data_IF_022277567535
#
_entry.id   IF_022277567535
#
_cell.length_a   1.000
_cell.length_b   1.000
_cell.length_c   1.000
_cell.angle_alpha   90.00
_cell.angle_beta   90.00
_cell.angle_gamma   90.00
#
_symmetry.space_group_name_H-M   'P 1'
#
loop_
_entity.id
_entity.type
_entity.pdbx_description
1 polymer ?
#
# COMPACT_ATOMS: atom_id res chain seq x y z
N UNK A 1 35.99 -30.45 -0.17
CA UNK A 1 35.35 -29.05 0.44
C UNK A 1 33.96 -29.33 0.94
N UNK A 2 34.46 -29.05 2.12
CA UNK A 2 32.96 -28.98 2.91
C UNK A 2 32.57 -27.69 2.77
N UNK A 3 30.76 -28.31 2.06
CA UNK A 3 29.89 -27.41 2.09
C UNK A 3 28.54 -27.24 2.96
N UNK A 4 28.36 -26.67 3.36
CA UNK A 4 27.27 -26.58 4.58
C UNK A 4 25.51 -26.19 4.19
N UNK A 5 24.94 -26.81 3.91
CA UNK A 5 23.55 -26.57 3.32
C UNK A 5 22.47 -26.11 4.30
N UNK A 6 22.37 -24.97 4.28
CA UNK A 6 21.57 -24.01 4.51
C UNK A 6 20.12 -24.55 5.32
N UNK A 7 19.55 -25.18 6.40
CA UNK A 7 18.50 -25.66 7.08
C UNK A 7 17.02 -25.35 6.30
N UNK A 8 17.38 -23.73 6.14
CA UNK A 8 15.89 -23.28 5.81
C UNK A 8 15.59 -22.95 4.15
N UNK A 9 16.67 -22.51 3.43
CA UNK A 9 16.63 -22.36 2.33
C UNK A 9 17.36 -23.56 0.96
N UNK A 10 17.90 -24.54 1.81
CA UNK A 10 18.87 -25.76 0.87
C UNK A 10 19.41 -25.43 0.11
N UNK A 11 20.69 -23.76 0.55
CA UNK A 11 21.46 -23.26 -0.23
C UNK A 11 22.13 -23.82 0.13
N UNK A 12 23.34 -24.63 -0.82
CA UNK A 12 25.14 -24.21 -0.84
C UNK A 12 25.97 -23.23 -0.08
N UNK A 13 26.39 -23.48 0.74
CA UNK A 13 26.97 -22.79 1.00
C UNK A 13 28.71 -22.74 1.85
N UNK A 14 29.48 -21.89 1.26
CA UNK A 14 30.63 -22.43 2.43
C UNK A 14 30.69 -22.57 3.87
N UNK A 15 32.01 -23.30 4.12
CA UNK A 15 31.39 -24.13 5.37
C UNK A 15 32.06 -23.10 6.64
N UNK A 16 32.27 -21.80 6.38
CA UNK A 16 31.65 -21.13 7.74
C UNK A 16 31.36 -19.68 7.66
N UNK A 17 30.47 -19.51 6.58
CA UNK A 17 29.07 -19.27 6.65
C UNK A 17 28.66 -18.70 7.62
N UNK A 18 28.56 -17.44 8.29
CA UNK A 18 27.67 -17.25 9.76
C UNK A 18 26.11 -17.00 9.40
N UNK A 19 25.90 -16.38 8.22
CA UNK A 19 24.34 -16.08 7.43
C UNK A 19 24.45 -16.64 6.49
N UNK A 20 22.93 -16.93 6.02
CA UNK A 20 22.86 -17.54 4.47
C UNK A 20 22.96 -16.44 3.31
N UNK A 21 23.34 -15.95 2.28
CA UNK A 21 23.61 -15.12 1.81
C UNK A 21 22.02 -15.19 0.85
N UNK A 22 21.13 -16.44 0.69
CA UNK A 22 19.59 -16.59 -0.14
C UNK A 22 19.09 -16.11 1.11
N UNK A 23 19.07 -16.67 2.10
CA UNK A 23 17.60 -16.58 3.33
C UNK A 23 18.13 -15.68 4.63
N UNK A 24 19.00 -15.33 4.66
CA UNK A 24 19.40 -14.17 5.88
C UNK A 24 19.33 -15.45 7.01
N UNK A 25 18.98 -16.43 7.46
CA UNK A 25 19.00 -16.97 8.53
C UNK A 25 20.79 -17.35 9.20
N UNK A 26 21.26 -17.27 10.48
CA UNK A 26 21.81 -17.36 11.06
C UNK A 26 22.18 -18.69 11.52
N UNK A 27 23.44 -19.60 10.85
CA UNK A 27 23.89 -20.70 10.96
C UNK A 27 25.10 -21.07 11.71
N UNK A 28 25.27 -19.99 13.00
CA UNK A 28 25.83 -20.28 14.13
C UNK A 28 24.94 -19.65 15.14
N UNK A 29 24.95 -20.98 16.34
CA UNK A 29 24.71 -20.82 17.80
C UNK A 29 25.77 -19.82 18.16
N UNK A 30 25.71 -18.84 18.91
CA UNK A 30 26.80 -18.78 20.05
C UNK A 30 27.18 -19.40 20.94
N UNK A 31 28.89 -19.65 21.30
CA UNK A 31 29.06 -20.67 22.57
C UNK A 31 28.52 -19.81 23.74
N UNK A 32 28.51 -21.02 24.23
CA UNK A 32 27.74 -20.89 26.05
C UNK A 32 29.11 -20.50 26.53
N UNK A 33 28.65 -18.89 27.30
CA UNK A 33 29.65 -18.56 28.25
C UNK A 33 29.23 -19.45 30.04
N UNK A 34 29.87 -19.91 30.76
CA UNK A 34 29.31 -20.24 32.04
C UNK A 34 27.92 -19.27 32.77
N UNK A 35 27.04 -20.45 32.82
CA UNK A 35 25.52 -20.14 33.87
C UNK A 35 25.67 -20.28 34.71
N UNK A 36 25.49 -18.80 35.38
CA UNK A 36 24.93 -18.75 36.92
C UNK A 36 23.65 -19.73 37.44
N UNK A 37 24.05 -20.49 38.74
CA UNK A 37 22.75 -21.14 39.16
C UNK A 37 21.09 -21.12 38.76
N UNK A 38 20.63 -21.97 38.57
CA UNK A 38 19.00 -22.07 38.53
C UNK A 38 18.32 -21.58 39.43
N UNK A 39 17.53 -20.44 39.57
CA UNK A 39 16.27 -20.41 40.04
C UNK A 39 14.80 -21.39 39.59
N UNK A 40 13.91 -21.73 40.27
CA UNK A 40 13.02 -23.21 39.34
C UNK A 40 12.09 -21.69 38.33
N UNK A 41 12.58 -22.23 37.02
CA UNK A 41 11.63 -22.03 36.09
C UNK A 41 10.21 -23.21 36.23
N UNK A 42 9.45 -22.22 36.59
CA UNK A 42 7.67 -22.73 36.16
C UNK A 42 7.88 -23.04 34.45
N UNK A 43 7.77 -24.22 34.44
CA UNK A 43 6.86 -24.94 33.09
C UNK A 43 5.74 -23.70 32.89
N UNK A 44 5.76 -23.08 31.41
CA UNK A 44 4.50 -22.39 31.25
C UNK A 44 4.24 -23.21 29.58
N UNK A 45 3.52 -23.79 29.78
CA UNK A 45 3.23 -24.60 28.37
C UNK A 45 1.81 -23.83 27.68
N UNK A 46 2.33 -23.75 25.98
CA UNK A 46 1.42 -23.14 25.37
C UNK A 46 1.30 -21.86 24.49
N UNK A 47 2.32 -20.91 24.32
CA UNK A 47 1.69 -19.69 23.63
C UNK A 47 1.61 -19.66 22.15
N UNK A 48 0.49 -20.08 22.23
CA UNK A 48 -0.30 -19.69 20.41
C UNK A 48 -0.23 -18.54 20.36
N UNK A 49 1.36 -17.88 19.37
CA UNK A 49 1.37 -16.83 18.89
C UNK A 49 -0.21 -16.41 17.77
N UNK A 50 -0.99 -15.50 18.27
CA UNK A 50 -1.91 -15.31 17.40
C UNK A 50 -1.86 -13.97 16.25
N UNK A 51 -1.24 -14.80 15.58
CA UNK A 51 -1.36 -13.63 14.16
C UNK A 51 -2.08 -12.73 13.38
N UNK A 52 -2.67 -11.94 13.38
CA UNK A 52 -3.44 -10.81 13.80
C UNK A 52 -3.71 -10.58 12.14
N UNK A 53 -5.18 -11.14 11.89
CA UNK A 53 -5.45 -11.43 10.20
C UNK A 53 -6.22 -9.69 10.64
N UNK A 54 -5.71 -8.90 9.07
CA UNK A 54 -6.22 -7.76 8.64
C UNK A 54 -7.29 -7.82 8.47
N UNK A 55 -8.22 -6.84 9.37
CA UNK A 55 -9.68 -6.41 8.80
C UNK A 55 -9.96 -6.06 7.58
N UNK A 56 -9.49 -4.79 6.79
CA UNK A 56 -9.16 -4.52 5.74
C UNK A 56 -8.99 -5.14 4.50
N UNK A 57 -8.16 -6.24 5.03
CA UNK A 57 -7.97 -7.09 3.55
C UNK A 57 -7.55 -8.35 3.38
N UNK A 58 -8.11 -9.23 4.67
CA UNK A 58 -7.49 -10.25 5.36
C UNK A 58 -6.52 -11.07 5.39
N UNK A 59 -5.38 -10.22 4.94
CA UNK A 59 -4.12 -11.26 5.06
C UNK A 59 -3.37 -11.16 6.34
N UNK A 60 -3.21 -12.22 6.72
CA UNK A 60 -2.19 -12.63 7.91
C UNK A 60 -1.03 -11.70 7.98
N UNK A 61 -0.78 -10.95 8.98
CA UNK A 61 0.53 -10.39 9.17
C UNK A 61 1.30 -10.69 9.96
N UNK A 62 2.70 -10.10 9.41
CA UNK A 62 4.01 -11.07 10.51
C UNK A 62 3.69 -10.09 11.82
N UNK A 63 4.19 -11.26 13.00
CA UNK A 63 3.69 -10.86 14.49
C UNK A 63 3.63 -9.82 14.71
N UNK A 64 2.84 -9.06 15.62
CA UNK A 64 2.69 -8.07 16.36
C UNK A 64 3.18 -6.65 15.55
N UNK A 65 2.96 -6.88 14.35
CA UNK A 65 3.05 -5.50 13.51
C UNK A 65 2.13 -4.25 13.32
N UNK A 66 2.32 -3.02 14.09
CA UNK A 66 1.33 -1.91 13.96
C UNK A 66 1.25 -1.57 13.05
N UNK A 67 0.95 -1.90 11.65
CA UNK A 67 0.82 -1.89 10.35
C UNK A 67 0.60 -3.43 9.48
N UNK A 68 -0.72 -3.47 8.47
CA UNK A 68 -0.45 -4.59 8.06
C UNK A 68 0.35 -4.53 6.50
N UNK A 69 1.19 -5.89 6.67
CA UNK A 69 2.57 -5.49 5.36
C UNK A 69 1.72 -5.45 3.67
N UNK A 70 0.64 -5.98 3.87
CA UNK A 70 -0.05 -6.24 2.48
C UNK A 70 -0.86 -5.41 2.23
N UNK A 71 -1.59 -4.52 2.79
CA UNK A 71 -2.45 -3.30 2.92
C UNK A 71 -2.75 -1.96 3.62
N UNK A 72 -1.26 -1.86 4.37
CA UNK A 72 -1.16 -0.60 5.01
C UNK A 72 -1.89 -0.67 6.06
N UNK A 73 -3.14 -1.12 6.63
CA UNK A 73 -3.68 -0.70 7.72
C UNK A 73 -3.08 -0.85 8.89
N UNK A 74 -3.86 0.11 9.89
CA UNK A 74 -3.38 -0.06 11.15
C UNK A 74 -3.25 -1.96 11.71
N UNK A 75 -2.93 -1.81 12.47
CA UNK A 75 -2.90 -3.29 13.61
C UNK A 75 -2.75 -3.06 14.55
N UNK A 76 -2.93 -2.24 15.50
CA UNK A 76 -3.10 -2.25 16.84
C UNK A 76 -3.58 -1.33 17.79
N UNK A 77 -4.82 -1.83 18.66
CA UNK A 77 -5.22 -0.93 19.41
C UNK A 77 -6.30 0.16 19.70
N UNK A 78 -7.58 -0.96 19.42
CA UNK A 78 -8.64 -0.50 20.99
C UNK A 78 -8.58 -1.36 21.65
N UNK A 79 -8.80 -0.22 22.92
CA UNK A 79 -9.14 -0.38 24.60
C UNK A 79 -9.90 -2.21 24.87
N UNK A 80 -9.75 -3.10 25.21
CA UNK A 80 -11.07 -3.13 25.39
C UNK A 80 -11.59 -2.41 26.70
N UNK A 81 -13.05 -2.48 26.22
CA UNK A 81 -14.15 -1.49 27.31
C UNK A 81 -14.58 -0.41 26.51
N UNK A 82 -14.05 0.52 25.83
CA UNK A 82 -15.24 1.40 25.65
C UNK A 82 -16.34 0.99 24.57
N UNK A 83 -17.14 0.65 25.09
CA UNK A 83 -18.90 0.55 24.89
C UNK A 83 -19.26 2.19 24.80
N UNK A 84 -19.94 2.45 23.60
CA UNK A 84 -20.30 3.98 23.65
C UNK A 84 -21.76 3.48 24.71
N UNK A 85 -21.11 4.09 26.22
CA UNK A 85 -22.56 4.16 26.76
C UNK A 85 -23.30 5.52 26.19
N UNK A 86 -24.60 4.94 25.79
CA UNK A 86 -25.45 5.86 25.57
C UNK A 86 -25.91 6.31 27.45
N UNK A 87 -25.77 7.92 26.89
CA UNK A 87 -26.01 8.65 27.97
C UNK A 87 -27.55 9.02 27.63
N UNK A 88 -28.24 8.71 28.79
CA UNK A 88 -29.25 8.66 29.00
C UNK A 88 -30.16 10.05 28.52
N UNK A 89 -30.26 10.01 27.53
CA UNK A 89 -31.57 11.47 27.41
C UNK A 89 -33.03 10.85 27.53
N UNK A 90 -33.74 11.16 28.61
CA UNK A 90 -35.04 10.94 29.24
C UNK A 90 -35.48 10.69 27.64
N UNK A 91 -36.90 10.04 27.31
CA UNK A 91 -38.06 9.96 26.84
C UNK A 91 -39.11 11.01 27.13
N UNK A 92 -38.35 12.39 26.17
CA UNK A 92 -39.77 13.53 26.31
C UNK A 92 -40.14 13.27 25.07
N UNK A 93 -41.68 12.69 25.08
CA UNK A 93 -42.71 12.46 23.90
C UNK A 93 -42.39 14.44 22.92
N UNK A 94 -42.56 14.14 21.86
CA UNK A 94 -42.50 14.99 20.63
C UNK A 94 -43.72 14.57 20.09
N UNK A 95 -44.78 14.79 20.13
CA UNK A 95 -46.11 14.79 19.57
C UNK A 95 -45.95 14.35 17.49
N UNK A 96 -46.50 12.99 17.43
CA UNK A 96 -46.97 12.73 16.01
C UNK A 96 -47.32 14.41 15.54
N UNK A 97 -46.93 15.12 14.73
CA UNK A 97 -47.68 15.68 14.18
C UNK A 97 -47.16 15.42 12.65
N UNK A 98 -48.24 15.51 11.21
CA UNK A 98 -48.25 15.27 10.28
C UNK A 98 -48.00 16.17 8.99
N UNK A 99 -46.77 16.44 8.70
CA UNK A 99 -47.21 17.17 7.42
C UNK A 99 -48.01 16.57 6.27
N UNK A 100 -49.04 17.08 6.36
CA UNK A 100 -50.39 17.34 5.16
C UNK A 100 -49.51 18.44 4.36
N UNK A 101 -50.07 18.39 3.33
CA UNK A 101 -49.73 19.00 2.30
C UNK A 101 -48.37 19.33 1.21
N UNK A 102 -47.76 18.35 0.76
CA UNK A 102 -47.59 18.65 -0.72
C UNK A 102 -47.54 18.91 -1.83
N UNK A 103 -48.30 19.93 -2.38
CA UNK A 103 -49.53 20.20 -3.33
C UNK A 103 -48.29 19.43 -4.63
N UNK A 104 -48.84 18.85 -5.41
CA UNK A 104 -48.66 17.91 -6.83
C UNK A 104 -48.37 18.97 -7.36
N UNK A 105 -47.12 19.44 -7.81
CA UNK A 105 -46.37 20.46 -8.75
C UNK A 105 -46.55 19.31 -9.87
N UNK A 106 -47.55 19.66 -11.46
CA UNK A 106 -48.19 19.20 -12.09
C UNK A 106 -46.76 19.22 -13.26
N UNK A 107 -46.30 17.94 -13.43
CA UNK A 107 -45.57 17.68 -14.58
C UNK A 107 -44.82 18.81 -15.73
N UNK A 108 -44.32 19.16 -16.12
CA UNK A 108 -43.74 20.47 -17.12
C UNK A 108 -43.88 19.54 -18.58
N UNK A 109 -44.27 19.73 -19.54
CA UNK A 109 -44.51 19.79 -21.12
C UNK A 109 -43.19 19.36 -21.12
N UNK A 110 -43.11 17.95 -22.23
CA UNK A 110 -41.87 17.38 -23.07
C UNK A 110 -41.58 18.71 -24.04
N UNK A 111 -40.99 19.71 -23.74
CA UNK A 111 -40.36 20.21 -25.10
C UNK A 111 -39.08 19.73 -25.52
N UNK A 112 -38.84 19.97 -26.56
CA UNK A 112 -37.91 19.48 -27.40
C UNK A 112 -36.86 20.91 -27.98
N UNK A 113 -35.93 20.66 -26.50
CA UNK A 113 -34.34 21.42 -26.57
C UNK A 113 -33.42 21.11 -26.75
N UNK A 114 -33.05 20.97 -27.92
CA UNK A 114 -31.42 20.88 -28.90
C UNK A 114 -30.82 20.50 -27.32
N UNK A 115 -30.52 19.18 -27.00
CA UNK A 115 -29.26 18.58 -26.20
C UNK A 115 -27.97 18.85 -27.46
N UNK A 116 -27.39 19.88 -27.29
CA UNK A 116 -25.76 19.85 -27.95
C UNK A 116 -24.96 19.17 -26.63
N UNK A 117 -24.41 18.11 -27.63
CA UNK A 117 -23.54 17.09 -26.86
C UNK A 117 -22.21 18.09 -26.41
N UNK A 118 -22.08 18.07 -24.92
CA UNK A 118 -21.11 18.76 -24.39
C UNK A 118 -20.38 17.28 -24.23
N UNK A 119 -19.42 17.76 -25.21
CA UNK A 119 -18.36 16.42 -25.28
C UNK A 119 -17.42 16.95 -24.06
N UNK A 120 -17.33 15.81 -23.12
CA UNK A 120 -16.91 15.96 -22.03
C UNK A 120 -15.57 15.78 -22.42
N UNK A 121 -14.60 16.42 -22.39
CA UNK A 121 -13.85 16.02 -22.91
C UNK A 121 -12.43 14.71 -21.89
N UNK A 122 -13.04 14.26 -21.82
CA UNK A 122 -12.35 13.51 -21.14
C UNK A 122 -10.79 13.19 -21.07
N UNK A 123 -10.29 13.72 -19.52
CA UNK A 123 -8.78 13.88 -19.90
C UNK A 123 -8.45 12.08 -19.28
N UNK A 124 -7.43 11.90 -20.59
CA UNK A 124 -6.27 10.51 -19.63
C UNK A 124 -4.99 10.99 -19.30
N UNK A 125 -4.31 10.19 -18.78
CA UNK A 125 -3.09 10.37 -18.47
C UNK A 125 -2.51 9.91 -19.63
N UNK A 126 -0.96 10.70 -19.74
CA UNK A 126 -0.28 10.51 -21.09
C UNK A 126 0.97 10.69 -20.55
N UNK A 127 1.75 10.19 -21.48
CA UNK A 127 3.20 10.29 -21.19
C UNK A 127 3.88 9.10 -21.01
N UNK A 128 5.46 8.93 -20.47
CA UNK A 128 6.59 7.98 -20.25
C UNK A 128 7.03 8.29 -18.76
N UNK A 129 7.36 6.83 -18.35
CA UNK A 129 8.38 7.07 -17.22
C UNK A 129 9.67 6.89 -17.81
N UNK A 130 10.89 7.36 -17.45
CA UNK A 130 12.22 6.74 -18.27
C UNK A 130 13.31 6.59 -16.84
N UNK A 131 13.17 5.21 -16.90
CA UNK A 131 14.21 4.56 -15.73
C UNK A 131 15.57 5.29 -15.92
N UNK A 132 16.42 6.27 -14.93
CA UNK A 132 17.55 7.33 -14.62
C UNK A 132 18.79 6.25 -14.88
N UNK A 133 18.51 5.27 -14.26
CA UNK A 133 19.65 4.18 -14.59
C UNK A 133 20.08 3.47 -15.37
N UNK A 134 18.62 3.11 -16.29
CA UNK A 134 18.71 2.40 -17.73
C UNK A 134 18.52 3.18 -18.73
N UNK A 135 18.10 4.19 -18.93
CA UNK A 135 17.28 4.62 -19.94
C UNK A 135 15.73 4.39 -20.62
N UNK A 136 15.56 3.12 -19.92
CA UNK A 136 14.52 2.24 -20.38
C UNK A 136 13.14 3.12 -20.19
N UNK A 137 12.55 2.93 -21.29
CA UNK A 137 11.06 3.75 -20.94
C UNK A 137 9.33 3.04 -21.11
N UNK A 138 9.25 3.30 -19.97
CA UNK A 138 7.83 2.35 -19.60
C UNK A 138 6.59 3.87 -20.23
N UNK A 139 5.86 2.72 -20.49
CA UNK A 139 4.46 3.83 -21.38
C UNK A 139 3.69 3.53 -20.92
N UNK A 140 2.75 4.93 -20.55
CA UNK A 140 1.16 4.50 -19.82
C UNK A 140 0.05 4.24 -20.66
N UNK A 141 -0.62 3.37 -20.41
CA UNK A 141 -1.31 2.51 -21.36
C UNK A 141 -2.79 3.97 -21.79
N UNK A 142 -2.97 3.96 -23.26
CA UNK A 142 -3.89 5.25 -22.88
C UNK A 142 -5.20 4.76 -22.64
N UNK A 143 -6.00 6.15 -22.27
CA UNK A 143 -7.34 5.71 -22.13
C UNK A 143 -7.73 6.05 -20.76
N UNK A 144 -6.76 5.88 -19.70
CA UNK A 144 -6.82 5.89 -18.61
C UNK A 144 -6.75 6.78 -17.63
N UNK A 145 -7.43 6.80 -16.90
CA UNK A 145 -7.09 8.49 -15.70
C UNK A 145 -6.77 8.20 -14.49
N UNK A 146 -6.03 6.71 -14.21
CA UNK A 146 -5.52 6.61 -13.15
C UNK A 146 -4.57 5.56 -13.44
N UNK A 147 -3.00 5.54 -12.95
CA UNK A 147 -2.21 4.80 -13.57
C UNK A 147 -1.27 4.45 -11.83
N UNK A 148 -1.17 2.98 -11.98
CA UNK A 148 -1.18 2.32 -10.67
C UNK A 148 0.51 2.09 -10.93
N UNK A 149 1.40 2.57 -9.89
CA UNK A 149 3.00 2.09 -10.39
C UNK A 149 3.20 0.98 -9.13
N UNK A 150 4.03 0.22 -9.63
CA UNK A 150 4.16 -0.86 -8.22
C UNK A 150 4.78 -1.85 -8.90
N UNK A 151 5.20 -3.09 -7.86
CA UNK A 151 5.56 -4.16 -8.30
C UNK A 151 4.48 -5.00 -8.54
N UNK A 152 5.01 -6.00 -9.65
CA UNK A 152 3.76 -7.19 -10.03
C UNK A 152 4.01 -8.06 -8.81
N UNK A 153 3.36 -9.24 -8.73
CA UNK A 153 3.04 -10.62 -7.35
C UNK A 153 1.85 -11.11 -7.77
N UNK A 154 2.44 -12.32 -8.58
CA UNK A 154 1.18 -12.85 -8.75
C UNK A 154 0.53 -13.85 -7.92
N UNK A 155 1.23 -13.67 -6.98
CA UNK A 155 0.91 -14.85 -5.92
C UNK A 155 -0.35 -14.35 -4.89
N UNK A 156 0.21 -13.07 -5.38
CA UNK A 156 -1.07 -12.27 -4.87
C UNK A 156 -2.33 -11.19 -5.89
N UNK A 157 -2.08 -11.53 -6.77
CA UNK A 157 -2.94 -11.43 -8.23
C UNK A 157 -2.67 -9.78 -8.23
N UNK A 158 -1.42 -9.12 -8.03
CA UNK A 158 -1.43 -7.36 -8.51
C UNK A 158 -0.55 -7.53 -9.55
N UNK A 159 -1.06 -6.62 -10.31
CA UNK A 159 -0.45 -6.18 -11.78
C UNK A 159 -0.84 -4.97 -11.85
N UNK A 160 -0.06 -4.06 -11.32
CA UNK A 160 -0.15 -2.61 -11.82
C UNK A 160 0.66 -2.08 -12.90
N UNK A 161 -0.32 -1.30 -13.79
CA UNK A 161 -0.59 -0.64 -15.12
C UNK A 161 1.44 -0.60 -15.38
N UNK A 162 1.75 0.18 -14.32
CA UNK A 162 3.15 0.52 -14.76
C UNK A 162 4.04 -0.10 -13.62
N UNK A 163 4.22 -1.33 -14.42
CA UNK A 163 5.48 -2.39 -13.64
C UNK A 163 6.81 -2.13 -13.25
N UNK A 164 7.37 -2.24 -12.54
CA UNK A 164 8.51 -1.73 -11.93
C UNK A 164 9.74 -2.92 -11.68
N UNK A 165 9.08 -4.10 -11.62
CA UNK A 165 9.60 -5.62 -11.58
C UNK A 165 10.67 -6.04 -12.32
N UNK A 166 10.80 -5.39 -13.60
CA UNK A 166 11.77 -5.42 -14.38
C UNK A 166 12.79 -4.53 -14.51
N UNK A 167 13.18 -3.68 -13.71
CA UNK A 167 13.39 -2.52 -13.51
C UNK A 167 14.27 -2.25 -12.18
N UNK A 168 14.56 -3.56 -11.42
CA UNK A 168 14.47 -3.81 -9.99
C UNK A 168 13.85 -3.51 -9.01
N UNK A 169 12.61 -3.32 -9.55
CA UNK A 169 11.59 -2.63 -8.49
C UNK A 169 11.98 -3.31 -6.52
N UNK A 170 11.50 -4.75 -7.02
CA UNK A 170 12.01 -5.62 -5.35
C UNK A 170 12.87 -4.81 -4.98
N UNK A 171 14.18 -4.91 -5.45
CA UNK A 171 15.62 -4.47 -4.82
C UNK A 171 15.64 -2.93 -4.55
N UNK A 172 14.83 -2.23 -5.57
CA UNK A 172 14.70 -0.99 -5.45
C UNK A 172 13.72 -0.87 -4.21
N UNK A 173 12.84 -1.58 -3.51
CA UNK A 173 11.84 -1.61 -2.12
C UNK A 173 10.94 -0.42 -2.84
N UNK A 174 10.32 -1.12 -4.26
CA UNK A 174 8.81 -0.74 -4.70
C UNK A 174 7.79 -1.81 -4.28
N UNK A 175 6.79 -0.84 -3.26
CA UNK A 175 5.48 -1.35 -2.85
C UNK A 175 4.97 -2.42 -4.16
N UNK A 176 4.04 -3.16 -3.98
CA UNK A 176 3.10 -3.97 -5.18
C UNK A 176 1.76 -2.66 -5.46
N UNK A 177 1.67 -1.95 -4.98
CA UNK A 177 1.04 -0.92 -4.98
C UNK A 177 1.84 0.05 -4.52
N UNK A 178 2.39 1.16 -5.28
CA UNK A 178 3.26 2.23 -4.40
C UNK A 178 2.96 3.41 -4.66
N UNK A 179 2.30 3.99 -5.99
CA UNK A 179 1.61 5.48 -6.59
C UNK A 179 0.92 5.06 -7.16
N UNK A 180 0.10 6.32 -7.37
CA UNK A 180 -0.61 6.16 -8.65
C UNK A 180 -0.71 7.81 -8.76
N UNK A 181 -0.67 7.88 -10.48
CA UNK A 181 -0.56 9.12 -11.49
C UNK A 181 -1.93 9.57 -11.50
N UNK A 182 -2.85 10.44 -11.13
CA UNK A 182 -3.94 10.93 -11.85
C UNK A 182 -4.45 11.73 -12.61
N UNK A 183 -5.48 12.05 -13.29
CA UNK A 183 -5.56 13.75 -13.60
C UNK A 183 -6.27 14.64 -12.82
N UNK A 184 -6.34 15.54 -12.07
CA UNK A 184 -7.10 16.34 -11.62
C UNK A 184 -7.17 17.70 -11.84
N UNK A 185 -8.24 18.30 -12.26
CA UNK A 185 -8.54 19.40 -12.95
C UNK A 185 -7.37 19.98 -14.21
N UNK A 186 -7.04 19.15 -15.20
CA UNK A 186 -6.11 19.23 -16.19
C UNK A 186 -4.93 19.14 -15.60
N UNK A 187 -4.47 18.64 -14.55
CA UNK A 187 -2.96 18.59 -14.23
C UNK A 187 -2.42 16.81 -13.79
N UNK A 188 -1.66 16.66 -13.78
CA UNK A 188 -1.21 14.98 -13.53
C UNK A 188 -1.14 14.96 -11.87
N UNK A 189 -1.00 14.51 -11.34
CA UNK A 189 -0.87 14.19 -9.84
C UNK A 189 -0.33 12.59 -9.67
N UNK A 190 0.77 13.21 -8.81
CA UNK A 190 1.09 11.51 -7.65
C UNK A 190 0.36 11.68 -6.60
N UNK A 191 0.16 10.32 -6.39
CA UNK A 191 -0.02 9.88 -4.87
C UNK A 191 0.45 8.94 -4.29
N UNK A 192 1.28 8.53 -3.32
CA UNK A 192 1.85 7.55 -2.17
C UNK A 192 0.91 6.84 -1.62
N UNK A 193 0.89 5.90 -1.94
CA UNK A 193 -0.21 4.73 -1.55
C UNK A 193 -0.19 4.42 -0.57
N UNK A 194 0.52 4.35 0.73
CA UNK A 194 1.37 4.05 1.55
C UNK A 194 2.45 3.15 1.60
N UNK A 195 3.23 3.75 0.58
CA UNK A 195 4.40 2.83 0.66
C UNK A 195 5.38 2.18 1.35
N UNK A 196 6.02 1.61 1.26
CA UNK A 196 7.14 1.38 2.19
C UNK A 196 8.55 2.07 2.11
N UNK A 197 8.57 2.64 1.57
CA UNK A 197 10.13 3.41 1.22
C UNK A 197 9.69 4.97 0.63
N UNK A 198 8.34 5.36 0.53
CA UNK A 198 8.18 5.94 -0.07
C UNK A 198 8.10 6.74 -1.37
N UNK A 199 7.56 7.78 -2.02
CA UNK A 199 7.33 8.40 -3.28
C UNK A 199 8.11 9.90 -3.01
N UNK A 200 9.05 10.04 -4.03
CA UNK A 200 9.59 11.54 -3.80
C UNK A 200 9.56 12.07 -5.22
N UNK A 201 9.08 13.40 -5.51
CA UNK A 201 9.44 14.40 -6.65
C UNK A 201 9.96 15.35 -6.46
N UNK A 202 11.14 15.57 -7.04
CA UNK A 202 12.10 16.36 -7.28
C UNK A 202 12.81 16.30 -5.91
N UNK A 203 13.02 15.45 -5.45
CA UNK A 203 13.84 14.92 -3.74
C UNK A 203 13.13 15.37 -3.07
N UNK A 204 11.62 16.07 -3.35
CA UNK A 204 10.54 15.91 -2.06
C UNK A 204 9.88 14.87 -2.03
N UNK A 205 9.77 14.58 -0.24
CA UNK A 205 8.65 13.06 -0.43
C UNK A 205 7.79 13.37 -0.53
N UNK A 206 6.82 12.87 -1.05
CA UNK A 206 5.44 13.38 -1.20
C UNK A 206 4.86 12.14 0.34
N UNK A 207 4.17 13.23 1.18
CA UNK A 207 3.25 12.32 2.00
C UNK A 207 2.14 11.66 1.33
N UNK A 208 1.83 10.25 2.24
CA UNK A 208 0.94 9.37 1.76
C UNK A 208 -0.80 9.78 1.63
N UNK A 209 -0.83 9.80 0.75
CA UNK A 209 -2.50 9.89 0.04
C UNK A 209 -2.79 11.42 0.37
N UNK A 210 -1.50 12.34 0.26
CA UNK A 210 -1.34 13.53 -0.47
C UNK A 210 -0.92 13.50 -1.88
N UNK A 211 -1.84 14.50 -2.64
CA UNK A 211 -1.34 14.57 -4.14
C UNK A 211 -0.22 15.76 -4.63
N UNK A 212 0.75 15.63 -5.01
CA UNK A 212 1.76 16.42 -5.52
C UNK A 212 1.35 16.32 -6.84
N UNK A 213 1.69 17.73 -7.55
CA UNK A 213 1.68 18.15 -9.11
C UNK A 213 3.23 17.13 -9.73
N UNK A 214 2.96 16.36 -10.78
CA UNK A 214 4.46 15.92 -11.71
C UNK A 214 4.40 17.05 -13.07
N UNK A 215 5.29 17.19 -13.54
CA UNK A 215 5.32 18.21 -14.85
C UNK A 215 6.44 17.24 -15.89
N UNK A 216 6.33 17.37 -17.24
CA UNK A 216 7.71 16.76 -17.66
C UNK A 216 8.92 17.29 -17.63
N UNK A 217 9.43 16.35 -17.21
CA UNK A 217 10.88 16.37 -17.19
C UNK A 217 11.14 16.60 -15.32
N UNK A 218 10.11 16.05 -14.38
CA UNK A 218 10.51 15.59 -13.08
C UNK A 218 10.59 14.63 -12.78
N UNK A 219 12.08 14.79 -11.77
CA UNK A 219 12.16 13.06 -11.34
C UNK A 219 11.46 12.97 -10.19
N UNK A 220 10.50 11.21 -10.93
CA UNK A 220 10.25 10.71 -9.44
C UNK A 220 10.79 9.47 -9.02
N UNK A 221 10.93 9.13 -8.20
CA UNK A 221 11.56 8.39 -7.22
C UNK A 221 10.72 7.52 -6.49
N UNK A 222 10.45 6.37 -6.37
CA UNK A 222 9.57 4.84 -6.22
C UNK A 222 10.60 4.45 -5.32
N UNK A 223 10.93 4.51 -3.97
CA UNK A 223 11.81 3.92 -2.93
C UNK A 223 13.40 4.36 -3.36
N UNK A 224 13.81 3.35 -3.70
CA UNK A 224 15.02 3.50 -4.46
C UNK A 224 15.52 3.52 -6.06
N UNK A 225 14.12 3.42 -6.83
CA UNK A 225 13.97 3.77 -8.56
C UNK A 225 14.14 4.75 -8.69
N UNK A 226 14.78 5.69 -9.30
CA UNK A 226 14.87 7.03 -10.04
C UNK A 226 14.11 6.80 -11.43
N UNK A 227 13.13 7.90 -11.55
CA UNK A 227 12.62 7.89 -12.88
C UNK A 227 12.41 9.46 -13.29
N UNK A 228 12.25 9.75 -14.67
CA UNK A 228 11.86 10.95 -15.10
C UNK A 228 10.91 10.59 -15.95
N UNK A 229 9.39 11.60 -15.55
CA UNK A 229 8.57 11.57 -16.31
C UNK A 229 8.66 12.50 -17.81
N UNK A 230 7.83 12.18 -18.55
CA UNK A 230 8.18 12.70 -19.90
C UNK A 230 7.10 12.17 -20.49
N UNK A 231 6.00 13.69 -21.86
CA UNK A 231 4.86 13.84 -22.17
C UNK A 231 5.25 13.55 -23.64
#
# INVERSE_FOLDING_TARGET
>A
MNEVICPNCQAGLPAQAEYCDNCGVHLRAAPAGPRPEAAPQTVVEGAQLTVPICPACQHQSRAVAKFCDNCGAALAGLPPGATPRLRDVAPTMIESRPPADVPAVKAPPSDKTVLEPRAQTVSFVAGHLVIVATGARIEFPPGRTDIYVGREDPVGNVFPEVDMTPHGGEQGGVSRRHARFSLKDGELVIEDLNSTNFTFVNNERVMPGARRVVRHGDEVRFGRIKTRYER
#
